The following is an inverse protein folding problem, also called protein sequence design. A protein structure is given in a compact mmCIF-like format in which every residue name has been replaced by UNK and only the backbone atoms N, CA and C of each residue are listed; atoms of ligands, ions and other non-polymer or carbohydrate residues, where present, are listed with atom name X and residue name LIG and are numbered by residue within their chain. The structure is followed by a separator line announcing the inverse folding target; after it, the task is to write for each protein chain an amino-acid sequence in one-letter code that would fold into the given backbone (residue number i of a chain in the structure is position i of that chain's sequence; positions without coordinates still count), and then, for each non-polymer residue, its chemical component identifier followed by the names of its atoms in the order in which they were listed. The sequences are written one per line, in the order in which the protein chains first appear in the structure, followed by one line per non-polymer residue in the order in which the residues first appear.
data_IF_375166240792
#
_entry.id   IF_375166240792
#
_cell.length_a   1.000
_cell.length_b   1.000
_cell.length_c   1.000
_cell.angle_alpha   90.00
_cell.angle_beta   90.00
_cell.angle_gamma   90.00
#
_symmetry.space_group_name_H-M   'P 1'
#
loop_
_entity.id
_entity.type
_entity.pdbx_description
1 polymer ?
#
# COMPACT_ATOMS: atom_id res chain seq x y z
N UNK A 1 -9.78 13.86 -11.80
CA UNK A 1 -8.64 12.77 -11.10
C UNK A 1 -9.38 11.14 -11.61
N UNK A 2 -8.66 10.28 -11.51
CA UNK A 2 -9.18 8.75 -11.53
C UNK A 2 -8.71 7.73 -10.47
N UNK A 3 -9.29 7.49 -9.85
CA UNK A 3 -8.77 6.32 -8.74
C UNK A 3 -8.54 5.02 -10.37
N UNK A 4 -7.07 5.06 -9.95
CA UNK A 4 -6.37 3.84 -11.34
C UNK A 4 -6.18 2.65 -10.55
N UNK A 5 -5.57 2.70 -8.94
CA UNK A 5 -5.61 1.25 -8.35
C UNK A 5 -6.17 1.69 -6.41
N UNK A 6 -6.44 0.33 -6.32
CA UNK A 6 -6.66 0.74 -4.58
C UNK A 6 -6.58 -0.64 -4.06
N UNK A 7 -5.72 -1.11 -3.49
CA UNK A 7 -4.75 -2.13 -3.30
C UNK A 7 -5.45 -2.24 -1.37
N UNK A 8 -5.95 -3.35 -1.18
CA UNK A 8 -6.63 -3.98 -0.07
C UNK A 8 -5.89 -5.06 0.28
N UNK A 9 -5.35 -4.96 1.88
CA UNK A 9 -4.50 -6.37 2.12
C UNK A 9 -5.45 -6.68 3.60
N UNK A 10 -5.65 -7.46 3.31
CA UNK A 10 -6.29 -8.29 4.94
C UNK A 10 -5.22 -9.14 5.87
N UNK A 11 -5.63 -9.24 6.83
CA UNK A 11 -4.84 -9.43 7.82
C UNK A 11 -5.11 -10.06 9.07
N UNK A 12 -5.24 -11.27 9.98
CA UNK A 12 -5.10 -11.40 11.16
C UNK A 12 -4.12 -11.03 12.57
N UNK A 13 -3.39 -10.45 12.02
CA UNK A 13 -2.26 -10.30 12.56
C UNK A 13 -2.69 -8.36 12.95
N UNK A 14 -3.01 -7.96 14.54
CA UNK A 14 -2.66 -6.68 15.05
C UNK A 14 -1.25 -5.74 14.26
N UNK A 15 -0.39 -6.68 15.44
CA UNK A 15 1.05 -6.02 14.68
C UNK A 15 1.14 -6.40 13.45
N UNK A 16 1.19 -6.71 12.63
CA UNK A 16 1.58 -6.75 11.54
C UNK A 16 0.41 -5.57 10.52
N UNK A 17 -0.51 -5.37 10.86
CA UNK A 17 -1.05 -4.32 10.22
C UNK A 17 -0.86 -3.35 10.60
N UNK A 18 -0.33 -2.71 11.53
CA UNK A 18 0.76 -1.56 12.28
C UNK A 18 1.88 -1.32 11.86
N UNK A 19 2.50 -2.59 11.41
CA UNK A 19 3.82 -2.37 10.54
C UNK A 19 3.61 -1.93 9.43
N UNK A 20 2.65 -2.76 8.27
CA UNK A 20 2.29 -2.49 7.26
C UNK A 20 2.04 -0.84 7.49
N UNK A 21 0.56 -0.62 7.95
CA UNK A 21 0.65 0.62 8.02
C UNK A 21 1.89 1.92 7.90
N UNK A 22 2.43 1.61 9.10
CA UNK A 22 4.13 2.49 9.15
C UNK A 22 4.57 2.47 7.80
N UNK A 23 5.39 1.47 7.21
CA UNK A 23 6.20 0.87 6.38
C UNK A 23 5.32 1.62 5.33
N UNK A 24 4.36 1.17 4.72
CA UNK A 24 3.38 2.19 3.47
C UNK A 24 2.82 3.55 3.65
N UNK A 25 3.28 4.08 4.76
CA UNK A 25 2.60 5.66 4.95
C UNK A 25 3.38 6.39 3.89
N UNK A 26 2.84 7.61 3.56
CA UNK A 26 3.00 8.24 2.31
C UNK A 26 4.66 8.93 2.27
N UNK A 27 4.89 9.17 3.68
CA UNK A 27 5.65 9.28 3.86
C UNK A 27 7.47 8.99 3.47
N UNK A 28 7.18 7.86 3.29
CA UNK A 28 8.18 6.21 3.63
C UNK A 28 8.28 5.70 2.33
N UNK A 29 7.01 6.80 1.11
CA UNK A 29 6.80 5.93 0.02
C UNK A 29 7.88 6.95 -1.44
N UNK A 30 8.14 6.38 -2.41
CA UNK A 30 8.68 7.77 -3.48
C UNK A 30 7.74 7.59 -4.46
N UNK A 31 6.64 8.75 -3.75
CA UNK A 31 5.79 9.12 -4.70
C UNK A 31 6.21 10.34 -5.40
N UNK A 32 5.51 10.41 -6.63
CA UNK A 32 5.44 11.14 -7.97
C UNK A 32 4.69 12.37 -7.51
N UNK A 33 5.46 13.94 -7.28
CA UNK A 33 4.05 14.98 -7.13
C UNK A 33 2.98 15.15 -7.34
N UNK A 34 2.41 14.55 -8.79
CA UNK A 34 1.06 14.45 -9.10
C UNK A 34 0.33 13.06 -8.14
N UNK A 35 0.76 12.26 -8.16
CA UNK A 35 0.30 11.46 -7.29
C UNK A 35 -0.29 11.20 -6.29
N UNK A 36 -1.18 11.07 -5.48
CA UNK A 36 -1.52 11.17 -4.08
C UNK A 36 -1.94 9.52 -3.24
N UNK A 37 -1.09 9.26 -2.55
CA UNK A 37 -1.65 8.04 -1.70
C UNK A 37 -2.52 8.48 -1.16
N UNK A 38 -3.80 7.37 -0.63
CA UNK A 38 -4.27 7.77 0.87
C UNK A 38 -4.54 6.47 1.46
N UNK A 39 -4.27 6.46 2.14
CA UNK A 39 -4.19 4.70 3.35
C UNK A 39 -5.38 5.27 4.54
N UNK A 40 -5.91 3.87 4.57
CA UNK A 40 -6.35 3.94 6.12
C UNK A 40 -6.36 2.19 6.73
N UNK A 41 -6.06 2.12 7.74
CA UNK A 41 -6.23 0.45 8.47
C UNK A 41 -7.52 0.55 9.21
N UNK A 42 -8.60 -0.29 9.40
CA UNK A 42 -9.18 -0.45 9.74
C UNK A 42 -10.00 -2.04 10.62
N UNK A 43 -10.55 -2.32 11.43
CA UNK A 43 -10.90 -3.42 11.69
C UNK A 43 -12.73 -3.86 11.75
N UNK A 44 -12.31 -5.43 10.87
CA UNK A 44 -13.51 -5.80 10.63
C UNK A 44 -13.47 -7.12 11.06
N UNK A 45 -14.44 -7.27 12.64
CA UNK A 45 -14.46 -8.06 13.88
C UNK A 45 -12.90 -8.87 14.21
N UNK A 46 -12.46 -10.41 13.80
CA UNK A 46 -11.42 -10.76 13.44
C UNK A 46 -9.89 -10.45 12.68
N UNK A 47 -10.07 -9.56 11.81
CA UNK A 47 -9.81 -9.28 10.52
C UNK A 47 -9.01 -7.34 10.22
N UNK A 48 -7.52 -7.34 10.39
CA UNK A 48 -7.05 -5.92 9.72
C UNK A 48 -6.96 -5.63 8.66
N UNK A 49 -7.83 -4.73 8.29
CA UNK A 49 -8.12 -4.56 6.96
C UNK A 49 -6.79 -2.85 6.67
N UNK A 50 -5.82 -3.58 5.91
CA UNK A 50 -5.45 -2.04 5.31
C UNK A 50 -5.39 -1.86 3.58
N UNK A 51 -5.95 -0.78 3.44
CA UNK A 51 -6.28 -0.30 2.10
C UNK A 51 -5.53 1.38 1.52
N UNK A 52 -5.15 0.81 0.29
CA UNK A 52 -4.31 2.15 -0.25
C UNK A 52 -5.11 2.51 -1.40
N UNK A 53 -5.31 3.60 -1.29
CA UNK A 53 -6.00 4.15 -2.85
C UNK A 53 -5.15 5.25 -3.37
N UNK A 54 -4.46 4.93 -4.75
CA UNK A 54 -3.50 5.48 -5.49
C UNK A 54 -4.60 6.53 -6.26
N UNK A 55 -4.35 7.44 -6.38
CA UNK A 55 -4.60 8.46 -7.63
C UNK A 55 -4.03 9.34 -8.11
N UNK A 56 -4.04 9.09 -9.71
CA UNK A 56 -2.97 9.97 -10.46
C UNK A 56 -4.29 11.09 -11.49
N UNK A 57 -3.38 12.29 -11.66
CA UNK A 57 -4.13 12.73 -13.02
C UNK A 57 -4.13 12.37 -13.62
N UNK A 58 -5.47 12.22 -14.43
CA UNK A 58 -5.86 11.46 -15.96
C UNK A 58 -4.99 11.52 -17.08
N UNK A 59 -4.10 11.31 -17.21
CA UNK A 59 -2.56 11.80 -18.34
C UNK A 59 -1.93 10.65 -18.57
N UNK A 60 -2.31 9.85 -19.72
CA UNK A 60 -1.63 8.72 -20.40
C UNK A 60 -0.28 8.08 -20.16
N UNK A 61 0.80 9.95 -19.76
CA UNK A 61 2.10 9.67 -19.39
C UNK A 61 2.38 9.39 -18.45
N UNK A 62 1.26 9.72 -17.58
CA UNK A 62 1.79 8.93 -15.72
C UNK A 62 1.42 7.55 -15.61
N UNK A 63 0.96 6.87 -16.53
CA UNK A 63 0.77 5.33 -15.77
C UNK A 63 1.89 4.18 -15.94
N UNK A 64 3.41 5.30 -16.53
CA UNK A 64 4.01 4.23 -16.66
C UNK A 64 4.87 4.44 -14.87
N UNK A 65 4.64 5.84 -14.46
CA UNK A 65 4.81 5.98 -12.84
C UNK A 65 3.88 5.45 -12.01
N UNK A 66 2.88 5.25 -12.41
CA UNK A 66 2.00 4.14 -11.69
C UNK A 66 2.51 2.87 -11.19
N UNK A 67 2.56 2.21 -12.33
CA UNK A 67 3.37 0.67 -12.19
C UNK A 67 4.37 0.78 -11.61
N UNK A 68 5.68 1.66 -11.64
CA UNK A 68 6.33 2.08 -10.81
C UNK A 68 6.63 1.97 -9.22
N UNK A 69 5.68 2.68 -8.45
CA UNK A 69 4.77 2.76 -7.22
C UNK A 69 3.89 1.60 -6.47
N UNK A 70 3.17 1.16 -7.67
CA UNK A 70 2.71 -0.13 -7.39
C UNK A 70 3.42 -1.54 -7.01
N UNK A 71 4.46 -1.21 -7.51
CA UNK A 71 5.70 -2.57 -7.89
C UNK A 71 6.33 -2.31 -6.85
N UNK A 72 6.39 -0.92 -5.98
CA UNK A 72 7.40 -0.71 -4.97
C UNK A 72 6.31 -1.03 -3.71
N UNK A 73 5.26 -0.77 -3.94
CA UNK A 73 4.55 -1.54 -2.74
C UNK A 73 4.14 -3.05 -2.63
N UNK A 74 4.01 -3.19 -3.98
CA UNK A 74 4.21 -4.74 -3.46
C UNK A 74 5.31 -5.92 -3.45
N UNK A 75 6.45 -5.43 -3.38
CA UNK A 75 7.36 -5.35 -2.93
C UNK A 75 8.07 -5.56 -1.85
N UNK A 76 7.59 -3.89 -0.88
CA UNK A 76 7.87 -3.79 0.73
C UNK A 76 6.15 -4.83 1.19
N UNK A 77 5.24 -5.18 0.34
CA UNK A 77 4.39 -6.23 1.23
C UNK A 77 4.37 -8.00 1.05
N UNK A 78 5.74 -8.29 -0.06
CA UNK A 78 6.85 -9.44 -0.11
C UNK A 78 7.65 -9.32 1.04
N UNK A 79 8.31 -8.07 1.34
CA UNK A 79 9.14 -8.35 2.16
C UNK A 79 8.60 -8.63 3.58
N UNK A 80 7.86 -7.83 3.60
CA UNK A 80 7.14 -8.16 5.10
C UNK A 80 6.59 -9.83 5.46
N UNK A 81 6.25 -9.68 4.08
CA UNK A 81 5.41 -11.43 4.61
C UNK A 81 6.95 -12.17 4.24
N UNK A 82 7.92 -12.18 3.44
CA UNK A 82 9.01 -12.86 4.08
C UNK A 82 9.57 -12.60 5.53
N UNK A 83 9.47 -11.53 5.74
CA UNK A 83 10.09 -11.58 7.24
C UNK A 83 9.37 -12.05 8.41
N UNK A 84 8.44 -12.38 8.20
CA UNK A 84 7.24 -13.10 9.03
C UNK A 84 7.08 -14.60 8.89
N UNK A 85 7.20 -14.82 7.73
CA UNK A 85 7.78 -16.40 7.60
C UNK A 85 9.12 -16.69 8.36
N UNK A 86 10.08 -16.01 8.29
CA UNK A 86 11.70 -15.95 9.01
C UNK A 86 11.31 -15.75 10.55
N UNK A 87 10.04 -15.14 10.91
CA UNK A 87 10.11 -15.02 12.56
C UNK A 87 8.88 -16.26 13.20
N UNK A 88 8.48 -16.89 12.30
CA UNK A 88 8.01 -18.24 12.93
C UNK A 88 8.85 -19.22 12.94
#
# INVERSE_FOLDING_TARGET
MAILSRLKIIMEDEKLAKAIYEMLHPDNLTAPEYMSLKEKISRNNEEYIYEAEITVPNDPKRFDSLRGTLDEILSITEMINNVLIMLK
#
